data_IF_225930796251
#
_entry.id   IF_225930796251
#
_cell.length_a   1.000
_cell.length_b   1.000
_cell.length_c   1.000
_cell.angle_alpha   90.00
_cell.angle_beta   90.00
_cell.angle_gamma   90.00
#
_symmetry.space_group_name_H-M   'P 1'
#
loop_
_entity.id
_entity.type
_entity.pdbx_description
1 polymer ?
#
# COMPACT_ATOMS: atom_id res chain seq x y z
N UNK A 1 3.11 -35.71 -2.15
CA UNK A 1 1.80 -35.11 -1.44
C UNK A 1 1.54 -34.23 -3.21
N UNK A 2 0.26 -34.46 -3.49
CA UNK A 2 -0.33 -33.61 -4.74
C UNK A 2 -0.89 -32.47 -4.05
N UNK A 3 -0.60 -31.14 -4.44
CA UNK A 3 -1.14 -30.05 -4.19
C UNK A 3 -2.28 -29.67 -5.07
N UNK A 4 -3.34 -29.48 -4.68
CA UNK A 4 -4.77 -29.49 -5.56
C UNK A 4 -4.56 -28.02 -5.45
N UNK A 5 -5.10 -26.90 -6.84
CA UNK A 5 -5.45 -26.10 -7.33
C UNK A 5 -6.48 -25.43 -6.61
N UNK A 6 -6.64 -24.33 -5.67
CA UNK A 6 -7.39 -23.99 -4.58
C UNK A 6 -8.53 -23.30 -5.95
N UNK A 7 -9.65 -23.58 -5.11
CA UNK A 7 -11.01 -22.66 -6.23
C UNK A 7 -11.10 -21.22 -5.90
N UNK A 8 -11.17 -20.61 -6.96
CA UNK A 8 -11.21 -19.14 -6.83
C UNK A 8 -12.49 -18.56 -6.02
N UNK A 9 -11.43 -17.37 -4.86
CA UNK A 9 -12.41 -16.97 -4.01
C UNK A 9 -13.15 -15.54 -4.54
N UNK A 10 -14.85 -15.53 -4.50
CA UNK A 10 -15.31 -14.17 -5.62
C UNK A 10 -15.55 -13.13 -4.72
N UNK A 11 -14.38 -12.83 -4.58
CA UNK A 11 -14.19 -11.33 -3.31
C UNK A 11 -14.83 -10.22 -3.85
N UNK A 12 -15.58 -9.47 -5.59
CA UNK A 12 -16.04 -8.71 -5.58
C UNK A 12 -17.33 -8.29 -5.05
N UNK A 13 -18.14 -8.83 -4.57
CA UNK A 13 -19.15 -8.44 -3.68
C UNK A 13 -19.13 -7.68 -2.43
N UNK A 14 -17.99 -8.04 -1.99
CA UNK A 14 -17.14 -6.97 -0.92
C UNK A 14 -16.88 -5.94 -1.00
N UNK A 15 -16.31 -5.20 -2.60
CA UNK A 15 -15.74 -4.15 -2.35
C UNK A 15 -16.76 -2.94 -2.14
N UNK A 16 -17.72 -2.84 -2.37
CA UNK A 16 -18.72 -1.74 -2.04
C UNK A 16 -18.93 -2.04 -0.51
N UNK A 17 -19.55 -2.89 -0.03
CA UNK A 17 -19.20 -2.89 1.65
C UNK A 17 -18.51 -1.97 1.93
N UNK A 18 -17.11 -2.85 2.02
CA UNK A 18 -15.92 -2.31 2.18
C UNK A 18 -15.70 -1.06 2.15
N UNK A 19 -16.05 -0.56 0.90
CA UNK A 19 -15.66 0.75 0.80
C UNK A 19 -16.63 1.77 1.28
N UNK A 20 -17.99 1.40 1.92
CA UNK A 20 -19.28 2.53 2.65
C UNK A 20 -18.20 2.39 4.12
N UNK A 21 -17.38 1.51 4.44
CA UNK A 21 -17.23 0.99 5.80
C UNK A 21 -15.83 2.27 6.16
N UNK A 22 -15.16 2.02 5.25
CA UNK A 22 -13.69 2.79 4.81
C UNK A 22 -14.32 4.23 4.86
N UNK A 23 -15.14 5.14 3.95
CA UNK A 23 -15.53 6.10 3.97
C UNK A 23 -16.14 6.55 5.50
N UNK A 24 -16.62 5.87 6.29
CA UNK A 24 -17.48 6.23 7.71
C UNK A 24 -16.29 6.19 8.34
N UNK A 25 -15.25 5.36 8.09
CA UNK A 25 -13.74 5.69 9.23
C UNK A 25 -13.18 6.70 8.77
N UNK A 26 -12.88 7.16 7.50
CA UNK A 26 -12.53 8.27 6.90
C UNK A 26 -13.03 9.45 7.85
N UNK A 27 -14.29 9.55 7.60
CA UNK A 27 -15.28 10.60 7.78
C UNK A 27 -15.49 10.90 9.12
N UNK A 28 -15.35 9.62 10.17
CA UNK A 28 -15.18 10.11 11.87
C UNK A 28 -13.74 10.54 11.79
N UNK A 29 -12.77 10.99 11.32
CA UNK A 29 -11.35 11.43 11.50
C UNK A 29 -11.57 13.26 11.88
N UNK A 30 -11.01 13.51 13.19
CA UNK A 30 -10.78 14.30 13.80
C UNK A 30 -9.84 15.13 12.76
N UNK A 31 -9.97 16.52 12.37
CA UNK A 31 -8.69 17.26 11.84
C UNK A 31 -7.51 16.94 12.16
N UNK A 32 -6.90 16.90 13.56
CA UNK A 32 -5.62 16.32 13.38
C UNK A 32 -5.13 14.75 13.57
N UNK A 33 -5.65 14.13 13.35
CA UNK A 33 -6.19 12.70 13.06
C UNK A 33 -5.86 12.23 11.87
N UNK A 34 -5.99 13.07 10.54
CA UNK A 34 -4.91 13.16 9.09
C UNK A 34 -4.29 12.97 9.17
N UNK A 35 -3.07 13.80 10.20
CA UNK A 35 -1.57 14.21 10.40
C UNK A 35 -1.07 12.74 10.97
N UNK A 36 -1.74 11.72 11.23
CA UNK A 36 -1.24 10.90 12.36
C UNK A 36 -0.44 9.66 11.26
N UNK A 37 1.00 9.21 11.84
CA UNK A 37 2.07 8.23 10.98
C UNK A 37 1.11 7.21 10.87
N UNK A 38 1.21 6.31 10.02
CA UNK A 38 0.98 4.95 9.79
C UNK A 38 1.93 4.29 9.39
N UNK A 39 1.95 2.60 9.21
CA UNK A 39 2.49 1.62 9.41
C UNK A 39 3.48 2.12 7.53
N UNK A 40 2.89 2.60 6.55
CA UNK A 40 3.83 2.99 5.77
C UNK A 40 4.34 4.12 6.40
N UNK A 41 6.40 3.84 6.10
CA UNK A 41 7.17 5.26 6.37
C UNK A 41 6.99 6.23 5.59
N UNK A 42 6.64 7.62 6.33
CA UNK A 42 6.53 8.54 5.75
C UNK A 42 5.40 9.34 5.22
N UNK A 43 3.98 8.41 5.70
CA UNK A 43 2.71 8.52 5.11
C UNK A 43 2.19 9.12 6.09
N UNK A 44 1.03 10.21 5.89
CA UNK A 44 0.09 10.21 7.05
C UNK A 44 -1.01 9.45 6.51
N UNK A 45 -2.21 9.70 7.51
CA UNK A 45 -3.37 8.90 7.03
C UNK A 45 -4.26 9.77 5.80
N UNK A 46 -3.55 10.61 6.05
CA UNK A 46 -4.25 12.00 4.75
C UNK A 46 -3.11 10.75 3.24
N UNK A 47 -1.53 10.81 3.43
CA UNK A 47 -1.44 10.28 2.12
C UNK A 47 -1.80 8.99 2.09
N UNK A 48 -2.41 7.99 2.71
CA UNK A 48 -3.14 6.73 2.62
C UNK A 48 -4.18 7.09 2.03
N UNK A 49 -5.49 7.99 2.54
CA UNK A 49 -5.98 7.78 1.60
C UNK A 49 -6.31 8.76 -0.03
N UNK A 50 -5.34 9.53 0.32
CA UNK A 50 -5.03 10.40 -1.13
C UNK A 50 -4.14 9.22 -2.23
N UNK A 51 -3.54 7.90 -1.75
CA UNK A 51 -2.82 7.17 -2.87
C UNK A 51 -4.30 6.34 -3.20
N UNK A 52 -5.15 5.71 -2.40
CA UNK A 52 -6.98 5.52 -2.65
C UNK A 52 -7.18 6.25 -4.22
N UNK A 53 -7.44 7.38 -3.59
CA UNK A 53 -8.44 8.26 -4.71
C UNK A 53 -7.04 7.86 -5.91
N UNK A 54 -5.91 7.91 -5.96
CA UNK A 54 -5.31 7.74 -7.42
C UNK A 54 -4.89 6.62 -7.90
N UNK A 55 -5.88 5.45 -7.04
CA UNK A 55 -5.47 4.23 -7.89
C UNK A 55 -7.37 4.30 -8.24
N UNK A 56 -7.72 5.10 -8.12
CA UNK A 56 -9.55 5.14 -8.56
C UNK A 56 -9.46 5.45 -9.46
N UNK A 57 -9.20 6.51 -9.70
CA UNK A 57 -8.98 7.66 -10.76
C UNK A 57 -8.12 7.02 -12.01
N UNK A 58 -7.05 6.35 -11.69
CA UNK A 58 -6.29 6.26 -12.43
C UNK A 58 -7.23 4.72 -13.47
N UNK A 59 -7.42 3.85 -12.20
CA UNK A 59 -8.56 3.13 -12.98
C UNK A 59 -9.87 3.39 -13.85
N UNK A 60 -10.32 4.50 -13.47
CA UNK A 60 -11.40 4.91 -13.41
C UNK A 60 -10.91 5.36 -15.37
N UNK A 61 -9.44 6.28 -15.78
CA UNK A 61 -9.30 6.94 -16.49
C UNK A 61 -8.78 5.68 -17.76
N UNK A 62 -7.96 4.66 -16.90
CA UNK A 62 -7.70 3.36 -17.60
C UNK A 62 -8.97 2.90 -18.07
N UNK A 63 -9.91 2.54 -17.67
CA UNK A 63 -10.94 1.19 -17.46
C UNK A 63 -12.02 1.86 -18.25
N UNK A 64 -12.85 2.76 -17.46
CA UNK A 64 -13.95 3.41 -18.00
C UNK A 64 -13.85 4.20 -19.45
N UNK A 65 -12.67 5.14 -19.58
CA UNK A 65 -12.15 5.67 -20.30
C UNK A 65 -11.42 5.77 -21.41
N UNK A 66 -10.76 4.42 -21.51
CA UNK A 66 -10.20 4.40 -22.25
C UNK A 66 -8.20 5.01 -22.48
N UNK A 67 -8.55 5.69 -21.63
CA UNK A 67 -7.04 6.75 -21.41
C UNK A 67 -6.12 6.24 -20.79
N UNK A 68 -4.59 5.96 -21.11
CA UNK A 68 -3.46 5.73 -20.85
C UNK A 68 -2.03 6.35 -20.90
N UNK A 69 -1.93 7.28 -19.81
CA UNK A 69 -0.81 7.94 -20.37
C UNK A 69 0.64 7.26 -20.60
N UNK A 70 0.57 5.69 -20.19
CA UNK A 70 1.95 5.30 -20.15
C UNK A 70 1.79 4.06 -20.77
N UNK A 71 2.47 3.51 -21.34
CA UNK A 71 3.13 2.02 -21.52
C UNK A 71 4.41 1.97 -21.28
N UNK A 72 4.88 0.76 -20.06
CA UNK A 72 6.48 1.14 -20.24
C UNK A 72 6.51 -0.31 -19.67
N UNK A 73 7.32 -1.17 -20.15
CA UNK A 73 7.54 -2.06 -19.86
C UNK A 73 8.92 -2.55 -19.14
N UNK A 74 8.72 -3.05 -17.93
CA UNK A 74 10.15 -3.64 -17.13
C UNK A 74 11.00 -4.83 -17.37
N UNK A 75 12.27 -5.19 -17.20
CA UNK A 75 12.65 -6.21 -17.35
C UNK A 75 12.93 -6.80 -15.78
N UNK A 76 12.90 -5.82 -15.31
CA UNK A 76 13.05 -7.04 -13.55
C UNK A 76 12.00 -5.75 -12.91
N UNK A 77 11.72 -6.63 -12.10
CA UNK A 77 10.53 -6.56 -10.95
C UNK A 77 10.75 -5.39 -10.15
N UNK A 78 12.08 -5.33 -9.57
CA UNK A 78 12.84 -4.01 -8.71
C UNK A 78 12.47 -2.60 -9.57
N UNK A 79 12.24 -2.72 -10.67
CA UNK A 79 12.59 -1.15 -12.16
C UNK A 79 10.64 -1.12 -11.99
N UNK A 80 10.17 -1.83 -12.10
CA UNK A 80 8.33 -2.08 -11.76
C UNK A 80 8.16 -1.45 -10.40
N UNK A 81 8.74 -1.50 -9.31
CA UNK A 81 8.40 -1.12 -8.25
C UNK A 81 9.18 0.06 -8.02
N UNK A 82 10.23 0.57 -8.34
CA UNK A 82 10.67 1.58 -8.65
C UNK A 82 9.41 2.60 -9.21
N UNK A 83 8.96 2.39 -10.58
CA UNK A 83 8.57 3.30 -10.93
C UNK A 83 7.00 3.11 -10.42
N UNK A 84 6.64 2.48 -9.81
CA UNK A 84 5.27 2.52 -9.13
C UNK A 84 5.39 3.65 -7.47
N UNK A 85 6.74 3.50 -6.85
CA UNK A 85 6.99 4.08 -6.29
C UNK A 85 6.96 5.70 -6.48
N UNK A 86 7.76 6.02 -7.68
CA UNK A 86 8.01 7.04 -8.43
C UNK A 86 7.04 8.01 -8.33
N UNK A 87 5.88 6.89 -9.52
CA UNK A 87 4.27 7.63 -9.53
C UNK A 87 3.43 7.74 -7.94
N UNK A 88 3.66 6.95 -7.29
CA UNK A 88 2.83 7.35 -5.99
C UNK A 88 3.67 8.27 -5.14
N UNK A 89 4.70 9.00 -5.76
CA UNK A 89 5.88 10.09 -4.87
C UNK A 89 4.59 10.93 -5.31
N UNK A 90 4.80 11.03 -7.19
CA UNK A 90 4.57 12.67 -7.84
C UNK A 90 3.01 12.82 -7.37
N UNK A 91 2.22 11.74 -7.59
CA UNK A 91 0.77 11.76 -7.34
C UNK A 91 0.30 12.48 -5.87
N UNK A 92 1.29 11.86 -4.51
CA UNK A 92 1.08 12.52 -3.23
C UNK A 92 1.49 13.61 -3.09
N UNK A 93 2.85 14.26 -3.53
CA UNK A 93 3.38 15.32 -3.42
C UNK A 93 2.25 16.54 -4.37
N UNK A 94 1.64 16.14 -5.58
CA UNK A 94 0.83 16.76 -6.25
C UNK A 94 -0.83 17.33 -5.79
N UNK A 95 -1.09 16.22 -4.56
CA UNK A 95 -2.17 15.48 -4.15
C UNK A 95 -2.56 16.32 -2.60
N UNK A 96 -1.53 16.64 -2.24
CA UNK A 96 -1.61 16.94 -0.81
C UNK A 96 -2.36 18.13 -0.48
N UNK A 97 -2.04 19.04 -1.41
CA UNK A 97 -3.19 20.27 -1.32
C UNK A 97 -4.60 20.14 -1.65
N UNK A 98 -5.35 19.17 -1.83
CA UNK A 98 -6.74 18.50 -1.60
C UNK A 98 -6.87 18.62 0.16
N UNK A 99 -7.97 19.19 0.60
CA UNK A 99 -8.64 19.32 1.60
C UNK A 99 -9.34 17.56 2.23
N UNK A 100 -9.32 17.47 3.38
CA UNK A 100 -9.72 16.24 3.79
C UNK A 100 -11.04 15.89 3.46
N UNK A 101 -11.97 17.05 3.63
CA UNK A 101 -13.44 16.77 2.91
C UNK A 101 -13.69 16.72 1.44
N UNK A 102 -13.02 17.54 0.80
CA UNK A 102 -12.55 17.35 -0.63
C UNK A 102 -12.51 15.97 -1.19
N UNK A 103 -11.35 15.02 -0.13
CA UNK A 103 -11.13 14.06 -0.99
C UNK A 103 -11.95 12.86 -0.36
N UNK A 104 -12.43 12.92 0.79
CA UNK A 104 -13.86 12.09 1.22
C UNK A 104 -14.85 12.21 -0.02
N UNK A 105 -15.09 13.38 -0.68
CA UNK A 105 -15.98 13.62 -1.80
C UNK A 105 -15.57 12.24 -3.00
N UNK A 106 -14.36 13.20 -3.62
CA UNK A 106 -13.99 12.34 -4.43
C UNK A 106 -13.90 10.94 -4.16
N UNK A 107 -13.28 10.20 -3.30
CA UNK A 107 -13.53 9.14 -2.56
C UNK A 107 -14.95 8.25 -3.27
N UNK A 108 -16.01 8.83 -1.95
CA UNK A 108 -17.22 8.40 -2.32
C UNK A 108 -18.04 8.79 -3.96
N UNK A 109 -16.92 9.18 -4.67
CA UNK A 109 -17.91 8.97 -6.03
C UNK A 109 -17.43 8.30 -6.65
N UNK A 110 -15.75 7.85 -6.24
CA UNK A 110 -14.81 7.41 -7.62
C UNK A 110 -15.67 6.21 -7.45
N UNK A 111 -15.80 5.60 -5.95
CA UNK A 111 -16.44 4.38 -5.18
C UNK A 111 -17.49 3.98 -5.88
N UNK A 112 -18.63 5.03 -6.29
CA UNK A 112 -20.06 4.40 -7.20
C UNK A 112 -19.42 3.87 -8.41
N UNK A 113 -18.68 4.35 -8.96
CA UNK A 113 -18.43 4.15 -10.32
C UNK A 113 -17.52 3.05 -10.66
N UNK A 114 -17.25 2.96 -9.55
CA UNK A 114 -15.46 1.57 -9.54
C UNK A 114 -15.89 0.24 -9.65
N UNK A 115 -17.31 -0.20 -8.94
CA UNK A 115 -17.69 -1.30 -8.97
C UNK A 115 -18.51 -1.94 -10.15
N UNK A 116 -18.53 -0.86 -11.18
CA UNK A 116 -19.18 -1.32 -12.66
C UNK A 116 -18.51 -1.60 -13.26
N UNK A 117 -17.50 -0.49 -13.16
CA UNK A 117 -15.68 -0.99 -14.20
C UNK A 117 -15.87 -2.54 -13.67
N UNK A 118 -15.01 -2.28 -12.53
CA UNK A 118 -14.62 -3.75 -11.94
C UNK A 118 -15.65 -4.57 -12.44
N UNK A 119 -16.90 -4.71 -12.53
CA UNK A 119 -17.50 -6.06 -12.98
C UNK A 119 -17.28 -5.88 -14.19
N UNK A 120 -17.29 -5.12 -15.28
CA UNK A 120 -17.74 -5.48 -16.74
C UNK A 120 -16.06 -6.36 -17.08
N UNK A 121 -14.55 -5.38 -16.20
CA UNK A 121 -13.28 -5.73 -16.39
C UNK A 121 -13.19 -7.08 -16.08
N UNK A 122 -13.91 -7.51 -14.91
CA UNK A 122 -13.80 -8.92 -14.03
C UNK A 122 -14.08 -9.46 -14.90
N UNK A 123 -15.78 -9.51 -15.51
CA UNK A 123 -16.45 -10.09 -15.94
C UNK A 123 -16.30 -10.70 -17.62
N UNK A 124 -15.39 -9.44 -17.95
CA UNK A 124 -14.27 -9.61 -19.44
C UNK A 124 -13.39 -10.58 -19.60
N UNK A 125 -12.79 -11.02 -17.93
CA UNK A 125 -11.40 -12.06 -18.05
C UNK A 125 -12.01 -13.34 -17.93
N UNK A 126 -12.66 -13.92 -18.91
CA UNK A 126 -12.24 -15.41 -18.61
C UNK A 126 -10.74 -15.92 -19.06
N UNK A 127 -10.04 -14.95 -17.95
CA UNK A 127 -8.66 -15.20 -18.14
C UNK A 127 -8.01 -14.98 -16.78
N UNK A 128 -8.78 -15.84 -15.75
CA UNK A 128 -8.03 -15.84 -14.15
C UNK A 128 -6.84 -16.44 -14.14
N UNK A 129 -7.54 -17.44 -15.16
CA UNK A 129 -6.28 -18.83 -15.58
C UNK A 129 -4.69 -18.26 -15.56
N UNK A 130 -4.59 -17.17 -16.65
CA UNK A 130 -3.17 -16.42 -17.19
C UNK A 130 -2.76 -15.66 -15.81
N UNK A 131 -3.45 -15.10 -15.34
CA UNK A 131 -3.07 -13.96 -14.02
C UNK A 131 -2.80 -15.41 -13.03
N UNK A 132 -3.98 -16.07 -12.45
CA UNK A 132 -3.68 -17.50 -11.81
C UNK A 132 -2.00 -17.96 -12.20
N UNK A 133 -1.98 -18.64 -13.80
CA UNK A 133 -0.50 -18.76 -14.15
C UNK A 133 0.42 -17.97 -13.81
N UNK A 134 0.57 -16.83 -13.95
CA UNK A 134 1.66 -15.65 -13.56
C UNK A 134 1.54 -15.65 -12.12
N UNK A 135 0.73 -15.82 -11.33
CA UNK A 135 0.68 -16.05 -9.97
C UNK A 135 1.23 -17.40 -9.46
N UNK A 136 1.01 -18.24 -10.17
CA UNK A 136 1.72 -19.61 -10.27
C UNK A 136 2.94 -20.12 -10.12
N UNK A 137 3.33 -19.09 -11.60
CA UNK A 137 4.91 -19.17 -11.74
C UNK A 137 5.70 -18.51 -11.13
N UNK A 138 5.28 -17.28 -10.46
CA UNK A 138 6.22 -16.65 -9.47
C UNK A 138 5.77 -17.43 -7.79
N UNK A 139 5.17 -18.27 -7.93
CA UNK A 139 4.06 -18.73 -6.40
C UNK A 139 5.11 -19.00 -5.09
N UNK A 140 6.50 -19.14 -5.34
CA UNK A 140 7.84 -19.72 -4.46
C UNK A 140 7.53 -17.90 -3.76
N UNK A 141 8.10 -16.79 -4.78
CA UNK A 141 8.28 -15.05 -4.31
C UNK A 141 6.97 -14.87 -3.55
N UNK A 142 5.94 -15.01 -4.16
CA UNK A 142 4.70 -14.98 -3.51
C UNK A 142 3.92 -15.62 -2.26
N UNK A 143 4.45 -16.77 -2.06
CA UNK A 143 4.15 -17.15 -1.00
C UNK A 143 4.87 -16.98 0.37
N UNK A 144 6.23 -16.33 0.14
CA UNK A 144 7.13 -16.13 1.15
C UNK A 144 6.24 -14.89 1.96
N UNK A 145 5.75 -14.41 1.41
CA UNK A 145 4.99 -12.94 1.45
C UNK A 145 3.49 -12.70 1.16
N UNK A 146 2.85 -12.66 3.13
CA UNK A 146 1.84 -12.08 2.28
C UNK A 146 1.73 -10.89 1.59
N UNK A 147 0.39 -10.05 1.69
CA UNK A 147 0.18 -9.00 0.61
C UNK A 147 1.05 -7.81 2.12
N UNK A 148 0.94 -7.96 2.38
CA UNK A 148 1.78 -7.04 3.80
C UNK A 148 2.99 -7.20 3.77
N UNK A 149 3.80 -8.45 3.22
CA UNK A 149 5.27 -8.58 3.42
C UNK A 149 5.79 -8.00 2.50
N UNK A 150 5.18 -8.12 1.18
CA UNK A 150 5.49 -7.47 0.07
C UNK A 150 5.19 -5.92 0.32
N UNK A 151 4.05 -5.32 1.14
CA UNK A 151 4.41 -3.78 1.13
C UNK A 151 5.30 -3.68 2.10
N UNK A 152 5.68 -4.27 3.36
CA UNK A 152 6.89 -4.27 4.27
C UNK A 152 7.76 -3.79 3.46
N UNK A 153 8.24 -5.14 2.79
CA UNK A 153 9.62 -5.19 2.40
C UNK A 153 9.95 -3.69 1.19
N UNK A 154 8.71 -3.16 0.21
CA UNK A 154 8.53 -2.22 -1.00
C UNK A 154 8.98 -1.08 -0.02
N UNK A 155 8.43 -1.10 1.06
CA UNK A 155 9.08 0.67 2.40
C UNK A 155 9.58 0.53 3.26
N UNK A 156 10.69 -0.60 2.94
CA UNK A 156 11.98 -0.46 3.29
C UNK A 156 12.32 -0.15 4.89
N UNK A 157 11.27 -0.98 5.38
CA UNK A 157 11.03 -1.13 7.22
C UNK A 157 11.90 -2.35 7.73
N UNK A 158 12.89 -1.84 8.01
CA UNK A 158 14.07 -2.53 9.11
C UNK A 158 13.02 -2.85 10.68
N UNK A 159 13.10 -4.03 11.16
CA UNK A 159 13.05 -4.07 12.65
C UNK A 159 13.89 -3.32 13.62
N UNK A 160 13.33 -1.98 14.25
CA UNK A 160 13.44 -2.02 15.10
C UNK A 160 13.39 -3.05 16.51
N UNK A 161 14.36 -4.02 16.93
CA UNK A 161 14.52 -4.49 17.56
C UNK A 161 16.08 -4.84 18.11
N UNK A 162 16.66 -3.76 18.79
CA UNK A 162 17.42 -3.59 19.57
C UNK A 162 17.02 -3.61 20.75
N UNK A 163 17.27 -5.30 21.96
CA UNK A 163 17.03 -4.87 23.31
C UNK A 163 18.06 -3.61 24.27
N UNK A 164 17.28 -3.41 25.18
CA UNK A 164 17.68 -2.22 26.25
C UNK A 164 19.12 -2.83 26.68
N UNK A 165 20.50 -1.61 26.06
CA UNK A 165 21.70 -1.26 25.89
C UNK A 165 21.70 -1.12 27.86
N UNK A 166 21.95 -2.30 28.19
CA UNK A 166 22.75 -1.96 29.89
C UNK A 166 23.40 -0.99 30.07
N UNK A 167 23.27 0.10 30.67
CA UNK A 167 24.31 1.56 31.11
C UNK A 167 25.44 0.56 31.75
N UNK A 168 27.02 1.33 31.23
CA UNK A 168 27.67 0.59 31.58
C UNK A 168 28.03 1.02 33.10
N UNK A 169 28.17 -0.01 34.00
CA UNK A 169 28.75 -0.37 35.73
C UNK A 169 29.61 0.09 36.44
N UNK A 170 29.11 1.38 36.92
CA UNK A 170 30.52 2.18 37.63
C UNK A 170 31.49 1.29 38.38
N UNK A 171 32.15 0.32 38.47
CA UNK A 171 32.52 0.41 39.82
C UNK A 171 34.76 0.45 39.05
N UNK A 172 35.54 0.98 39.42
CA UNK A 172 36.11 1.78 40.92
C UNK A 172 37.53 2.46 40.54
N UNK A 173 37.53 3.05 41.30
CA UNK A 173 38.98 4.14 41.80
C UNK A 173 39.62 2.83 42.31
N UNK A 174 41.34 2.97 42.15
CA UNK A 174 41.93 3.58 43.17
C UNK A 174 43.01 4.49 43.02
N UNK A 175 42.86 5.86 44.14
CA UNK A 175 44.20 6.01 44.78
C UNK A 175 45.26 6.73 44.19
N UNK A 176 45.88 7.76 44.17
CA UNK A 176 47.14 8.18 44.58
C UNK A 176 48.83 7.53 44.41
N UNK A 177 49.47 8.57 43.88
CA UNK A 177 50.66 9.18 44.58
C UNK A 177 51.59 9.67 43.77
N UNK A 178 51.29 10.95 44.16
CA UNK A 178 52.69 11.80 44.43
C UNK A 178 53.97 12.27 43.60
N UNK A 179 54.08 13.41 43.78
CA UNK A 179 55.45 14.74 43.33
C UNK A 179 56.04 14.15 41.61
N UNK A 180 56.81 15.47 41.18
CA UNK A 180 57.29 16.16 41.83
C UNK A 180 57.27 17.28 40.55
#
# INVERSE_FOLDING_TARGET
MILREPEPVKTAHLLTPMRKELIKVLRDLREPEWRYPTACAGWTVKDVALHLLGDDIGLLSRRRDGFSHTQTDFEHFEELVAFINLQNDIWLRAARRISPELLLNLLDNAARLEPQVLRDHWAGRGDLDKVLKSVSQNRDDLLKKNFWGVLRDMLGLQQENAAPQTPPSATSEPSEKTAS
#
